data_IF_510837668319
#
_entry.id   IF_510837668319
#
_cell.length_a   1.000
_cell.length_b   1.000
_cell.length_c   1.000
_cell.angle_alpha   90.00
_cell.angle_beta   90.00
_cell.angle_gamma   90.00
#
_symmetry.space_group_name_H-M   'P 1'
#
loop_
_entity.id
_entity.type
_entity.pdbx_description
1 polymer ?
#
# COMPACT_ATOMS: atom_id res chain seq x y z
N UNK A 1 22.15 -12.52 -28.48
CA UNK A 1 22.70 -11.89 -29.94
C UNK A 1 24.63 -11.96 -29.73
N UNK A 2 24.67 -13.38 -30.61
CA UNK A 2 26.03 -13.82 -30.67
C UNK A 2 26.82 -12.32 -31.81
N UNK A 3 27.92 -11.70 -31.07
CA UNK A 3 28.48 -10.68 -31.67
C UNK A 3 30.07 -11.58 -32.38
N UNK A 4 30.36 -11.38 -33.58
CA UNK A 4 31.34 -11.63 -34.33
C UNK A 4 32.44 -10.53 -34.09
N UNK A 5 33.21 -10.65 -32.88
CA UNK A 5 34.33 -9.44 -32.61
C UNK A 5 35.50 -9.22 -33.94
N UNK A 6 35.42 -10.19 -34.61
CA UNK A 6 36.32 -10.27 -35.66
C UNK A 6 35.60 -8.90 -36.80
N UNK A 7 35.02 -8.82 -36.34
CA UNK A 7 34.42 -7.36 -37.80
C UNK A 7 34.36 -6.40 -37.02
N UNK A 8 35.17 -5.58 -35.90
CA UNK A 8 34.94 -5.15 -34.89
C UNK A 8 36.04 -4.15 -34.47
N UNK A 9 36.55 -2.75 -34.53
CA UNK A 9 37.63 -2.56 -34.24
C UNK A 9 36.93 -2.22 -32.67
N UNK A 10 37.88 -2.38 -31.47
CA UNK A 10 37.22 -2.26 -30.37
C UNK A 10 37.60 -0.53 -29.92
N UNK A 11 37.22 0.11 -29.05
CA UNK A 11 37.44 1.20 -28.60
C UNK A 11 37.06 1.22 -27.38
N UNK A 12 37.89 1.13 -26.65
CA UNK A 12 37.25 1.10 -24.89
C UNK A 12 37.21 1.87 -24.05
N UNK A 13 37.65 3.18 -24.44
CA UNK A 13 37.22 4.85 -23.85
C UNK A 13 36.27 5.34 -24.37
N UNK A 14 35.25 5.09 -25.16
CA UNK A 14 33.86 5.66 -25.36
C UNK A 14 32.99 5.83 -24.68
N UNK A 15 32.89 7.73 -23.77
CA UNK A 15 31.97 7.79 -23.04
C UNK A 15 32.39 7.12 -21.51
N UNK A 16 31.13 6.65 -21.35
CA UNK A 16 31.13 5.52 -19.77
C UNK A 16 31.45 4.14 -20.42
N UNK A 17 31.91 4.00 -21.36
CA UNK A 17 31.74 2.28 -22.09
C UNK A 17 32.89 2.15 -23.13
N UNK A 18 32.06 0.59 -23.69
CA UNK A 18 33.05 0.05 -25.23
C UNK A 18 32.41 0.64 -26.21
N UNK A 19 33.09 0.65 -27.11
CA UNK A 19 32.07 0.79 -28.47
C UNK A 19 32.86 -0.05 -29.65
N UNK A 20 32.16 -0.77 -29.97
CA UNK A 20 32.70 -1.60 -31.41
C UNK A 20 32.33 -1.36 -32.30
N UNK A 21 33.22 -0.36 -33.08
CA UNK A 21 33.07 -0.26 -34.70
C UNK A 21 33.16 -0.92 -35.71
N UNK A 22 32.22 -1.55 -36.61
CA UNK A 22 32.65 -1.98 -37.82
C UNK A 22 32.73 -0.67 -39.15
N UNK A 23 32.62 -1.21 -40.32
CA UNK A 23 32.24 -0.73 -41.33
C UNK A 23 30.80 -0.35 -41.64
N UNK A 24 29.64 -1.09 -41.08
CA UNK A 24 28.70 -1.13 -41.61
C UNK A 24 27.77 -0.83 -40.40
N UNK A 25 28.08 -0.67 -39.29
CA UNK A 25 27.74 -0.85 -38.19
C UNK A 25 27.68 -0.31 -36.23
N UNK A 26 27.99 0.24 -35.36
CA UNK A 26 28.66 0.17 -34.81
C UNK A 26 27.78 -0.13 -33.53
N UNK A 27 28.29 -0.77 -32.07
CA UNK A 27 27.99 -1.39 -30.37
C UNK A 27 28.37 -0.50 -29.79
N UNK A 28 27.80 0.23 -29.08
CA UNK A 28 28.01 0.88 -27.60
C UNK A 28 27.58 0.37 -26.67
N UNK A 29 28.60 -0.22 -25.45
CA UNK A 29 28.28 -1.21 -24.30
C UNK A 29 28.36 -0.08 -23.17
N UNK A 30 26.90 0.74 -22.50
CA UNK A 30 26.78 1.26 -21.50
C UNK A 30 26.71 -0.13 -20.39
N UNK A 31 27.81 0.00 -19.76
CA UNK A 31 27.37 -0.98 -18.55
C UNK A 31 26.96 0.14 -17.21
N UNK A 32 27.32 0.88 -17.35
CA UNK A 32 26.23 1.74 -16.00
C UNK A 32 24.86 1.66 -16.41
N UNK A 33 24.60 1.80 -17.45
CA UNK A 33 23.10 2.01 -17.43
C UNK A 33 22.60 1.06 -17.36
N UNK A 34 23.22 -0.36 -17.79
CA UNK A 34 22.95 -1.45 -18.52
C UNK A 34 22.03 -1.79 -19.81
N UNK A 35 22.74 -0.60 -20.78
CA UNK A 35 21.83 -0.60 -22.14
C UNK A 35 23.31 -0.61 -23.30
N UNK A 36 22.68 -1.30 -24.76
CA UNK A 36 23.12 -1.57 -25.93
C UNK A 36 22.88 -0.88 -26.64
N UNK A 37 23.32 0.26 -27.24
CA UNK A 37 22.75 1.03 -28.20
C UNK A 37 23.84 0.60 -29.64
N UNK A 38 22.68 0.26 -30.97
CA UNK A 38 23.40 0.01 -31.95
C UNK A 38 22.70 0.83 -33.22
N UNK A 39 24.11 1.13 -33.16
CA UNK A 39 24.26 2.33 -34.38
C UNK A 39 24.12 1.44 -35.75
N UNK A 40 23.18 1.67 -36.56
CA UNK A 40 23.19 1.37 -37.97
C UNK A 40 23.18 2.05 -39.37
N UNK A 41 23.76 3.49 -38.93
CA UNK A 41 23.68 4.20 -40.19
C UNK A 41 24.85 4.70 -39.70
N UNK A 42 26.21 4.45 -39.56
CA UNK A 42 27.52 4.35 -39.89
C UNK A 42 28.14 4.64 -40.94
N UNK A 43 29.05 5.67 -41.01
CA UNK A 43 29.77 5.92 -42.01
C UNK A 43 30.99 5.37 -42.77
N UNK A 44 30.62 4.05 -43.54
CA UNK A 44 31.47 2.70 -43.56
C UNK A 44 31.99 3.59 -44.57
N UNK A 45 32.09 4.58 -45.54
CA UNK A 45 32.77 5.46 -46.17
C UNK A 45 33.93 5.69 -45.74
N UNK A 46 34.19 6.43 -44.78
CA UNK A 46 34.98 7.18 -44.32
C UNK A 46 35.38 6.28 -43.57
N UNK A 47 35.06 5.25 -42.85
CA UNK A 47 35.89 4.44 -41.71
C UNK A 47 36.80 3.31 -42.59
N UNK A 48 35.80 2.83 -44.43
CA UNK A 48 36.91 2.63 -44.91
C UNK A 48 38.16 2.57 -45.69
N UNK A 49 38.29 4.21 -45.46
CA UNK A 49 39.31 4.66 -46.12
C UNK A 49 40.60 4.38 -44.77
N UNK A 50 39.99 4.46 -43.88
CA UNK A 50 40.91 3.58 -42.66
C UNK A 50 41.51 1.85 -42.31
N UNK A 51 40.81 1.38 -43.10
CA UNK A 51 40.62 -0.30 -42.94
C UNK A 51 41.75 -0.67 -43.80
N UNK A 52 42.81 0.13 -44.43
CA UNK A 52 43.80 -0.38 -45.25
C UNK A 52 44.12 -2.01 -45.98
N UNK A 53 42.74 -2.60 -46.35
CA UNK A 53 42.46 -3.93 -46.95
C UNK A 53 41.86 -4.33 -45.77
N UNK A 54 42.16 -4.42 -44.54
CA UNK A 54 41.14 -5.44 -43.25
C UNK A 54 39.66 -4.88 -43.78
N UNK A 55 39.32 -6.19 -43.23
CA UNK A 55 37.48 -6.10 -43.30
C UNK A 55 37.21 -5.09 -41.93
N UNK A 56 38.09 -4.34 -41.17
CA UNK A 56 37.45 -3.37 -39.95
C UNK A 56 38.48 -1.82 -40.22
N UNK A 57 37.64 -0.90 -39.43
CA UNK A 57 38.50 0.18 -39.29
C UNK A 57 40.42 0.31 -38.65
N UNK A 58 40.79 0.37 -38.52
CA UNK A 58 42.52 0.15 -38.32
C UNK A 58 43.11 1.59 -37.33
N UNK A 59 43.07 2.46 -38.09
CA UNK A 59 43.72 3.66 -37.78
C UNK A 59 42.39 4.34 -37.27
N UNK A 60 41.20 4.10 -36.11
CA UNK A 60 40.72 4.99 -35.65
C UNK A 60 40.86 5.13 -34.33
N UNK A 61 40.87 6.07 -33.70
CA UNK A 61 40.61 6.85 -32.36
C UNK A 61 39.48 7.57 -31.83
N UNK A 62 39.32 7.50 -30.40
CA UNK A 62 38.14 8.61 -29.96
C UNK A 62 38.56 9.09 -28.61
N UNK A 63 38.46 10.55 -28.71
CA UNK A 63 38.50 11.41 -27.53
C UNK A 63 37.34 12.06 -26.53
N UNK A 64 37.63 11.24 -25.26
CA UNK A 64 36.04 11.29 -24.56
C UNK A 64 35.96 12.58 -23.88
N UNK A 65 36.97 13.19 -24.13
CA UNK A 65 36.81 14.67 -24.02
C UNK A 65 36.41 15.79 -24.50
N UNK A 66 36.47 15.52 -26.02
CA UNK A 66 35.64 16.63 -26.76
C UNK A 66 34.47 15.70 -27.93
N UNK A 67 34.31 14.10 -27.53
CA UNK A 67 33.39 13.64 -28.69
C UNK A 67 33.57 13.61 -29.89
N UNK A 68 35.43 12.99 -30.31
CA UNK A 68 35.58 13.33 -31.64
C UNK A 68 36.57 12.36 -31.92
N UNK A 69 36.40 11.71 -33.15
CA UNK A 69 36.97 10.31 -33.24
C UNK A 69 38.22 10.95 -34.33
N UNK A 70 39.44 10.70 -34.44
CA UNK A 70 40.80 11.09 -35.12
C UNK A 70 40.99 9.64 -36.04
N UNK A 71 40.60 10.05 -37.72
CA UNK A 71 40.77 9.06 -38.20
C UNK A 71 42.04 9.40 -38.79
N UNK A 72 42.91 8.55 -39.17
CA UNK A 72 44.11 8.43 -40.32
C UNK A 72 43.40 7.71 -42.03
N UNK A 73 43.42 9.00 -43.02
CA UNK A 73 42.93 8.63 -43.85
C UNK A 73 44.12 8.61 -44.72
N UNK A 74 43.85 7.56 -46.10
CA UNK A 74 45.19 7.69 -46.70
C UNK A 74 44.86 8.58 -47.64
N UNK A 75 45.49 9.19 -48.52
CA UNK A 75 46.50 10.01 -49.32
C UNK A 75 46.76 9.69 -50.48
N UNK A 76 46.20 10.57 -51.61
CA UNK A 76 46.51 10.17 -52.59
C UNK A 76 48.39 9.88 -52.99
N UNK A 77 49.11 10.24 -52.25
CA UNK A 77 50.60 10.73 -52.19
C UNK A 77 51.05 9.43 -51.53
N UNK A 78 50.07 8.60 -51.04
CA UNK A 78 50.71 7.71 -50.38
C UNK A 78 50.78 7.50 -48.66
N UNK A 79 50.77 9.03 -48.00
CA UNK A 79 50.75 9.25 -46.88
C UNK A 79 49.25 9.42 -46.01
N UNK A 80 49.56 8.97 -44.72
CA UNK A 80 47.97 9.55 -44.14
C UNK A 80 48.25 10.64 -43.13
N UNK A 81 46.26 10.78 -42.84
CA UNK A 81 46.62 12.36 -42.58
C UNK A 81 45.66 12.68 -41.65
N UNK A 82 45.91 13.07 -40.25
CA UNK A 82 44.69 12.56 -39.39
C UNK A 82 43.40 13.57 -39.59
N UNK A 83 42.05 12.84 -39.86
CA UNK A 83 40.83 13.34 -39.79
C UNK A 83 40.00 13.69 -38.76
N UNK A 84 39.77 14.54 -38.19
CA UNK A 84 39.11 14.74 -36.68
C UNK A 84 37.50 15.11 -37.04
N UNK A 85 36.71 14.24 -36.74
CA UNK A 85 35.51 14.41 -36.71
C UNK A 85 34.51 14.44 -35.59
N UNK A 86 33.55 14.81 -35.52
CA UNK A 86 32.33 14.72 -34.53
C UNK A 86 32.02 13.13 -34.51
N UNK A 87 30.94 12.54 -33.11
CA UNK A 87 30.76 11.07 -33.06
C UNK A 87 29.42 10.91 -34.07
N UNK A 88 28.52 11.63 -33.90
CA UNK A 88 27.06 12.00 -34.83
C UNK A 88 27.73 12.07 -36.36
N UNK A 89 28.95 11.81 -37.06
CA UNK A 89 29.04 12.14 -38.39
C UNK A 89 29.80 10.69 -38.54
N UNK A 90 30.36 10.02 -37.31
CA UNK A 90 30.37 8.88 -37.64
C UNK A 90 29.63 7.39 -37.54
N UNK A 91 29.06 7.87 -36.71
CA UNK A 91 28.08 6.75 -36.19
C UNK A 91 26.44 6.90 -36.25
N UNK A 92 26.22 8.54 -37.02
CA UNK A 92 24.64 8.54 -37.46
C UNK A 92 23.95 8.68 -36.18
N UNK A 93 22.55 8.73 -36.72
CA UNK A 93 21.17 9.09 -36.26
C UNK A 93 20.55 7.95 -35.57
N UNK A 94 20.35 6.76 -36.69
CA UNK A 94 19.47 5.94 -36.65
C UNK A 94 20.54 4.97 -35.50
N UNK A 95 19.69 4.53 -34.32
CA UNK A 95 20.32 4.14 -32.93
C UNK A 95 18.90 3.00 -32.31
N UNK A 96 18.90 2.22 -32.42
CA UNK A 96 18.65 1.32 -31.42
C UNK A 96 18.75 0.98 -30.36
N UNK A 97 17.94 0.91 -29.30
CA UNK A 97 18.38 0.52 -27.77
C UNK A 97 17.84 -0.44 -27.88
N UNK A 98 19.04 -1.39 -26.54
CA UNK A 98 18.67 -2.42 -26.30
C UNK A 98 19.21 -2.87 -25.02
N UNK A 99 18.47 -3.71 -24.03
CA UNK A 99 19.16 -4.35 -22.79
C UNK A 99 20.52 -5.11 -23.00
N UNK A 100 21.87 -4.37 -21.94
CA UNK A 100 22.87 -5.40 -22.07
C UNK A 100 22.78 -6.62 -21.60
N UNK A 101 22.33 -6.87 -19.80
CA UNK A 101 22.29 -7.82 -19.47
C UNK A 101 20.86 -7.89 -18.27
N UNK A 102 20.57 -9.02 -18.46
CA UNK A 102 19.57 -9.30 -17.38
C UNK A 102 20.19 -9.22 -16.06
N UNK A 103 19.76 -8.63 -14.93
CA UNK A 103 20.55 -8.19 -13.77
C UNK A 103 19.71 -9.39 -13.41
N UNK A 104 20.73 -10.16 -12.32
CA UNK A 104 19.80 -11.62 -11.42
C UNK A 104 18.92 -10.49 -10.72
N UNK A 105 18.08 -11.65 -10.32
CA UNK A 105 17.07 -11.50 -9.30
C UNK A 105 17.81 -11.12 -7.77
N UNK A 106 17.82 -9.99 -7.45
CA UNK A 106 18.01 -9.60 -6.14
C UNK A 106 17.79 -10.38 -5.01
N UNK A 107 18.54 -11.41 -4.52
CA UNK A 107 18.21 -12.13 -3.39
C UNK A 107 17.39 -11.56 -2.35
N UNK A 108 17.77 -10.14 -1.88
CA UNK A 108 17.12 -9.40 -0.97
C UNK A 108 15.91 -9.39 -1.23
N UNK A 109 15.04 -9.47 -2.73
CA UNK A 109 13.57 -9.28 -3.09
C UNK A 109 12.88 -10.44 -2.15
N UNK A 110 13.16 -11.53 -1.97
CA UNK A 110 12.98 -12.88 -1.38
C UNK A 110 12.43 -12.42 0.07
N UNK A 111 13.38 -11.60 0.97
CA UNK A 111 13.45 -11.57 1.82
C UNK A 111 12.35 -10.08 2.35
N UNK A 112 12.20 -9.25 2.05
CA UNK A 112 11.66 -8.18 1.73
C UNK A 112 10.08 -8.58 1.28
N UNK A 113 10.18 -9.62 0.42
CA UNK A 113 8.36 -10.19 0.40
C UNK A 113 8.21 -11.03 1.55
N UNK A 114 8.78 -11.90 2.20
CA UNK A 114 8.92 -12.54 3.22
C UNK A 114 8.22 -11.45 4.45
N UNK A 115 9.28 -10.31 4.69
CA UNK A 115 8.37 -9.47 5.74
C UNK A 115 7.13 -8.60 5.78
N UNK A 116 6.79 -8.59 4.29
CA UNK A 116 5.56 -7.99 3.95
C UNK A 116 4.44 -8.93 4.80
N UNK A 117 4.92 -10.27 4.33
CA UNK A 117 4.14 -11.50 3.93
C UNK A 117 3.56 -11.65 5.68
N UNK A 118 4.50 -11.48 6.91
CA UNK A 118 4.74 -11.14 8.52
C UNK A 118 3.88 -10.25 8.62
N UNK A 119 4.29 -8.89 8.23
CA UNK A 119 3.30 -7.82 8.55
C UNK A 119 1.49 -8.00 8.41
N UNK A 120 1.65 -8.47 6.74
CA UNK A 120 0.55 -8.89 6.66
C UNK A 120 -0.45 -9.93 7.91
N UNK A 121 -0.02 -10.63 8.23
CA UNK A 121 -0.12 -12.10 9.02
C UNK A 121 -0.24 -11.67 10.74
N UNK A 122 0.26 -10.65 11.20
CA UNK A 122 0.00 -10.02 12.10
C UNK A 122 -1.09 -8.98 12.23
N UNK A 123 -1.15 -8.34 10.76
CA UNK A 123 -2.09 -7.19 10.86
C UNK A 123 -3.37 -7.83 11.06
N UNK A 124 -3.89 -8.94 10.17
CA UNK A 124 -4.68 -10.15 10.01
C UNK A 124 -4.73 -10.51 11.54
N UNK A 125 -4.12 -11.11 12.56
CA UNK A 125 -4.16 -11.76 13.79
C UNK A 125 -4.93 -10.48 14.82
N UNK A 126 -4.05 -9.88 14.65
CA UNK A 126 -4.98 -8.74 15.47
C UNK A 126 -6.68 -8.26 15.17
N UNK A 127 -6.29 -8.17 14.06
CA UNK A 127 -7.86 -7.62 13.35
C UNK A 127 -9.06 -8.45 13.80
N UNK A 128 -8.64 -9.86 13.30
CA UNK A 128 -9.62 -11.18 13.93
C UNK A 128 -10.02 -11.04 15.20
N UNK A 129 -8.43 -11.08 16.29
CA UNK A 129 -9.12 -10.65 17.51
C UNK A 129 -9.39 -9.57 18.27
N UNK A 130 -9.56 -8.65 17.73
CA UNK A 130 -10.62 -7.31 18.03
C UNK A 130 -11.96 -7.82 17.63
N UNK A 131 -12.46 -8.27 16.69
CA UNK A 131 -13.66 -8.60 16.20
C UNK A 131 -14.35 -9.74 16.66
N UNK A 132 -13.47 -10.24 17.40
CA UNK A 132 -13.86 -11.43 18.50
C UNK A 132 -15.06 -11.10 20.16
N UNK A 133 -14.52 -9.85 20.32
CA UNK A 133 -15.42 -9.06 21.66
C UNK A 133 -16.71 -8.56 20.52
N UNK A 134 -17.75 -9.29 21.20
CA UNK A 134 -19.09 -8.76 20.96
C UNK A 134 -18.84 -7.50 21.62
N UNK A 135 -19.72 -6.58 21.60
CA UNK A 135 -19.61 -5.23 22.52
C UNK A 135 -20.73 -5.84 23.30
N UNK A 136 -20.96 -6.08 24.54
CA UNK A 136 -21.81 -5.91 25.66
C UNK A 136 -22.97 -5.30 25.32
N UNK A 137 -24.90 -5.53 25.94
CA UNK A 137 -25.66 -5.17 25.42
C UNK A 137 -25.58 -3.70 26.49
N UNK A 138 -24.83 -3.68 27.43
CA UNK A 138 -24.22 -2.71 27.96
C UNK A 138 -23.25 -1.22 27.47
N UNK A 139 -22.07 -1.58 26.70
CA UNK A 139 -21.46 -0.94 25.74
C UNK A 139 -22.01 -0.24 25.39
N UNK A 140 -23.39 -0.71 24.26
CA UNK A 140 -24.02 -0.46 23.00
C UNK A 140 -24.85 0.90 23.59
N UNK A 141 -25.54 0.19 25.17
CA UNK A 141 -26.45 1.88 25.63
C UNK A 141 -25.24 2.91 25.84
N UNK A 142 -24.16 2.63 26.52
CA UNK A 142 -23.35 3.58 26.93
C UNK A 142 -23.07 4.46 25.65
N UNK A 143 -23.03 4.18 24.47
CA UNK A 143 -22.25 4.76 23.10
C UNK A 143 -23.55 5.43 22.71
N UNK A 144 -24.50 4.86 23.35
CA UNK A 144 -26.22 5.26 22.17
C UNK A 144 -26.61 5.91 23.59
N UNK A 145 -26.44 6.67 24.47
CA UNK A 145 -26.63 7.18 25.64
C UNK A 145 -27.35 8.80 25.35
N UNK A 146 -26.90 9.56 24.55
CA UNK A 146 -27.10 10.69 24.24
C UNK A 146 -28.78 10.62 22.81
N UNK A 147 -28.28 9.58 22.27
CA UNK A 147 -29.38 9.55 21.08
C UNK A 147 -30.86 8.98 21.51
N UNK A 148 -30.60 7.51 23.20
CA UNK A 148 -31.62 7.51 23.68
C UNK A 148 -32.06 8.42 24.37
N UNK A 149 -31.52 9.59 25.00
CA UNK A 149 -32.16 10.64 25.74
C UNK A 149 -32.76 11.38 24.59
N UNK A 150 -32.56 12.03 23.11
CA UNK A 150 -33.72 12.52 22.62
C UNK A 150 -35.17 11.36 21.97
N UNK A 151 -34.93 10.02 22.33
CA UNK A 151 -36.02 9.30 21.99
C UNK A 151 -36.93 9.01 23.31
N UNK A 152 -36.22 8.54 24.45
CA UNK A 152 -36.73 8.32 25.57
C UNK A 152 -38.10 9.43 25.94
N UNK A 153 -38.68 9.54 27.00
CA UNK A 153 -39.45 10.21 27.57
C UNK A 153 -38.47 11.13 28.37
N UNK A 154 -38.36 11.58 29.80
CA UNK A 154 -37.75 12.25 30.57
C UNK A 154 -38.11 11.31 31.68
N UNK A 155 -38.89 10.36 32.16
CA UNK A 155 -39.13 9.61 32.94
C UNK A 155 -38.52 7.96 32.81
N UNK A 156 -38.43 8.09 31.45
CA UNK A 156 -38.11 6.66 30.65
C UNK A 156 -36.21 6.25 30.71
N UNK A 157 -35.72 8.06 30.76
CA UNK A 157 -34.53 8.08 30.40
C UNK A 157 -34.02 8.10 31.96
N UNK A 158 -34.54 9.07 32.91
CA UNK A 158 -34.50 8.49 34.29
C UNK A 158 -34.31 7.43 34.61
N UNK A 159 -34.99 5.86 34.25
CA UNK A 159 -35.48 4.82 34.83
C UNK A 159 -33.95 3.83 34.05
N UNK A 160 -33.63 4.22 32.65
CA UNK A 160 -32.37 3.73 31.63
C UNK A 160 -31.06 4.28 32.47
N UNK A 161 -31.34 5.81 32.87
CA UNK A 161 -29.73 5.98 33.48
C UNK A 161 -29.28 5.20 34.98
N UNK A 162 -30.45 5.67 36.00
CA UNK A 162 -30.46 4.48 37.16
C UNK A 162 -30.19 2.93 36.67
N UNK A 163 -30.35 2.26 35.94
CA UNK A 163 -30.15 0.71 35.72
C UNK A 163 -28.78 0.66 35.17
N UNK A 164 -28.27 2.12 34.42
CA UNK A 164 -26.71 2.12 33.57
C UNK A 164 -25.72 2.65 34.59
N UNK A 165 -26.31 3.36 35.26
CA UNK A 165 -25.27 4.01 36.61
C UNK A 165 -24.52 2.81 37.95
N UNK A 166 -26.14 1.96 37.88
CA UNK A 166 -25.57 0.82 39.08
C UNK A 166 -25.45 -0.58 38.09
N UNK A 167 -25.27 -0.41 37.03
CA UNK A 167 -24.83 -1.68 36.65
C UNK A 167 -22.94 -2.23 37.09
N UNK A 168 -22.28 -3.09 37.52
CA UNK A 168 -23.16 -4.84 37.28
C UNK A 168 -24.60 -4.61 38.26
N UNK A 169 -24.84 -3.82 39.02
CA UNK A 169 -25.51 -4.28 40.23
C UNK A 169 -27.24 -3.96 39.76
N UNK A 170 -28.32 -4.94 40.36
CA UNK A 170 -29.69 -5.02 39.74
C UNK A 170 -30.18 -3.86 40.41
N UNK A 171 -30.99 -3.14 40.25
CA UNK A 171 -31.98 -1.94 40.47
C UNK A 171 -33.06 -2.44 41.04
N UNK A 172 -33.66 -2.31 42.46
CA UNK A 172 -35.03 -2.47 42.86
C UNK A 172 -35.73 -1.86 42.16
N UNK A 173 -37.10 -2.46 42.00
CA UNK A 173 -38.29 -1.97 41.30
C UNK A 173 -38.77 -0.97 42.50
N UNK A 174 -39.28 -1.01 43.47
CA UNK A 174 -39.16 0.06 44.40
C UNK A 174 -38.46 1.01 44.71
N UNK A 175 -36.85 0.93 44.32
CA UNK A 175 -36.82 2.73 43.92
C UNK A 175 -37.29 3.05 42.51
N UNK A 176 -36.86 2.50 41.51
CA UNK A 176 -37.61 3.06 40.14
C UNK A 176 -39.38 3.46 40.43
N UNK A 177 -40.00 2.77 41.41
CA UNK A 177 -41.26 3.13 41.61
C UNK A 177 -41.27 4.43 42.31
N UNK A 178 -40.40 5.18 43.38
CA UNK A 178 -40.16 6.45 43.78
C UNK A 178 -39.72 7.05 43.00
N UNK A 179 -39.61 7.14 41.55
CA UNK A 179 -39.04 8.29 40.38
C UNK A 179 -40.50 8.51 39.95
N UNK A 180 -41.70 7.81 40.27
CA UNK A 180 -43.09 8.77 39.62
C UNK A 180 -43.50 9.59 40.81
N UNK A 181 -44.84 10.13 40.58
CA UNK A 181 -45.43 11.08 41.32
C UNK A 181 -46.15 10.62 42.16
N UNK A 182 -45.82 10.86 44.09
CA UNK A 182 -46.23 10.79 44.69
C UNK A 182 -47.40 10.38 44.84
N UNK A 183 -48.53 10.75 44.69
CA UNK A 183 -50.14 11.04 44.70
C UNK A 183 -50.75 10.07 43.83
N UNK A 184 -49.93 8.34 43.39
CA UNK A 184 -50.72 7.70 42.96
C UNK A 184 -50.76 6.47 43.91
N UNK A 185 -51.59 5.28 43.84
CA UNK A 185 -51.57 4.41 44.60
C UNK A 185 -50.86 3.04 44.42
N UNK A 186 -50.31 2.33 45.28
CA UNK A 186 -49.21 1.70 44.88
C UNK A 186 -48.90 0.39 43.47
N UNK A 187 -50.73 -0.19 43.35
CA UNK A 187 -51.06 -0.85 42.14
C UNK A 187 -50.87 0.24 40.81
N UNK A 188 -51.41 1.21 40.74
CA UNK A 188 -51.49 2.61 39.68
C UNK A 188 -49.70 2.64 39.71
N UNK A 189 -48.52 2.60 40.46
CA UNK A 189 -47.08 2.77 40.27
C UNK A 189 -47.17 1.65 39.68
N UNK A 190 -47.18 0.30 40.31
CA UNK A 190 -46.60 -0.65 39.94
C UNK A 190 -47.11 -1.06 37.96
N UNK A 191 -48.40 -1.00 37.61
CA UNK A 191 -48.93 -0.97 36.42
C UNK A 191 -47.77 0.04 35.52
N UNK A 192 -48.13 1.34 36.17
CA UNK A 192 -47.25 2.42 35.07
C UNK A 192 -45.66 2.51 35.09
N UNK A 193 -45.04 1.78 36.00
CA UNK A 193 -43.58 0.98 35.77
C UNK A 193 -43.55 0.04 35.09
N UNK A 194 -44.20 -1.39 35.11
CA UNK A 194 -44.23 -2.13 34.01
C UNK A 194 -44.52 -1.70 32.40
N UNK A 195 -45.27 -0.75 32.49
CA UNK A 195 -45.67 -0.29 30.99
C UNK A 195 -44.16 0.03 30.52
N UNK A 196 -43.92 1.22 31.51
CA UNK A 196 -42.91 1.99 31.34
C UNK A 196 -41.29 1.18 31.16
N UNK A 197 -41.13 0.23 31.35
CA UNK A 197 -40.06 -0.61 31.29
C UNK A 197 -40.50 -1.12 30.32
N UNK A 198 -41.39 -1.53 29.60
CA UNK A 198 -41.97 -2.66 28.13
C UNK A 198 -41.58 -1.56 26.92
N UNK A 199 -42.41 0.07 27.32
CA UNK A 199 -41.76 0.80 26.22
C UNK A 199 -40.13 0.80 25.80
N UNK A 200 -39.81 1.31 27.21
CA UNK A 200 -38.30 1.19 27.34
C UNK A 200 -37.39 0.33 26.53
N UNK A 201 -37.63 -1.09 27.20
CA UNK A 201 -37.14 -1.77 26.25
C UNK A 201 -37.54 -2.10 24.70
N UNK A 202 -38.08 -1.92 24.36
CA UNK A 202 -38.79 -2.15 22.99
C UNK A 202 -38.13 -0.78 21.62
N UNK A 203 -37.71 0.67 22.51
CA UNK A 203 -37.40 1.38 22.30
C UNK A 203 -35.77 1.80 21.95
N UNK A 204 -35.01 0.60 23.38
CA UNK A 204 -33.90 0.48 23.24
C UNK A 204 -33.67 -0.55 22.55
N UNK A 205 -34.56 -1.62 22.43
CA UNK A 205 -34.19 -2.95 21.22
C UNK A 205 -34.24 -2.19 19.89
N UNK A 206 -35.37 -1.18 19.52
CA UNK A 206 -35.08 -0.67 17.95
C UNK A 206 -33.96 0.00 17.67
N UNK A 207 -33.61 1.03 19.01
CA UNK A 207 -32.07 1.90 18.43
C UNK A 207 -30.91 0.88 18.44
N UNK A 208 -30.82 -0.32 19.63
CA UNK A 208 -29.43 -1.00 18.93
C UNK A 208 -29.76 -2.25 17.85
N UNK A 209 -30.99 -2.21 17.21
CA UNK A 209 -31.29 -2.99 16.21
C UNK A 209 -31.30 -4.32 16.57
N UNK A 210 -31.52 -4.70 17.80
CA UNK A 210 -31.53 -6.29 18.23
C UNK A 210 -32.96 -6.94 18.49
N UNK A 211 -33.12 -8.21 18.59
CA UNK A 211 -34.27 -8.61 18.94
C UNK A 211 -34.19 -9.50 21.07
N UNK A 212 -32.96 -9.05 21.23
CA UNK A 212 -32.55 -9.59 22.32
C UNK A 212 -33.15 -8.64 23.67
N UNK A 213 -33.72 -9.74 24.52
CA UNK A 213 -33.78 -8.97 25.64
C UNK A 213 -32.59 -8.14 26.36
N UNK A 214 -32.98 -6.78 26.26
CA UNK A 214 -31.91 -5.80 26.62
C UNK A 214 -31.65 -6.03 28.59
N UNK A 215 -32.65 -5.89 28.95
CA UNK A 215 -32.59 -5.98 30.42
C UNK A 215 -32.88 -7.48 31.07
N UNK A 216 -32.71 -8.20 32.48
CA UNK A 216 -32.68 -9.08 33.11
C UNK A 216 -33.75 -8.58 33.85
N UNK A 217 -34.75 -9.42 34.74
CA UNK A 217 -35.84 -9.09 35.52
C UNK A 217 -36.07 -10.64 36.15
N UNK A 218 -35.39 -10.23 37.30
CA UNK A 218 -35.19 -11.25 38.55
C UNK A 218 -36.00 -10.65 40.14
N UNK A 219 -36.20 -11.67 40.91
CA UNK A 219 -36.36 -11.49 42.34
C UNK A 219 -34.64 -11.03 43.10
N UNK A 220 -35.35 -10.30 44.02
CA UNK A 220 -34.10 -10.12 44.41
C UNK A 220 -33.99 -10.96 45.51
N UNK A 221 -32.40 -10.79 45.80
CA UNK A 221 -31.73 -11.76 46.47
C UNK A 221 -31.70 -11.44 48.30
N UNK A 222 -32.46 -10.46 48.28
CA UNK A 222 -32.66 -9.90 50.27
C UNK A 222 -33.86 -10.01 50.04
N UNK A 223 -34.78 -10.08 49.22
CA UNK A 223 -36.05 -10.10 49.70
C UNK A 223 -37.19 -10.39 48.39
N UNK A 224 -37.39 -12.04 48.68
CA UNK A 224 -38.15 -12.47 47.44
C UNK A 224 -39.13 -11.86 47.17
N UNK A 225 -40.09 -11.35 47.77
CA UNK A 225 -41.01 -10.43 47.12
C UNK A 225 -40.69 -9.16 46.30
N UNK A 226 -39.81 -8.89 45.96
CA UNK A 226 -39.00 -7.26 45.55
C UNK A 226 -39.04 -8.37 44.17
N UNK A 227 -38.95 -7.51 43.09
CA UNK A 227 -38.00 -7.56 41.95
C UNK A 227 -37.13 -7.08 41.64
N UNK A 228 -36.08 -6.99 40.82
CA UNK A 228 -34.63 -6.00 40.15
C UNK A 228 -34.50 -5.92 39.07
N UNK A 229 -34.17 -5.01 38.55
CA UNK A 229 -34.00 -5.24 36.94
C UNK A 229 -32.13 -4.89 36.87
N UNK A 230 -31.68 -5.68 35.61
CA UNK A 230 -30.15 -5.09 35.39
C UNK A 230 -30.09 -5.30 33.84
N UNK A 231 -29.09 -4.87 33.12
CA UNK A 231 -28.30 -4.61 31.89
C UNK A 231 -28.19 -6.07 31.71
N UNK A 232 -28.60 -6.61 30.71
CA UNK A 232 -28.02 -8.18 30.15
C UNK A 232 -26.50 -8.23 30.20
N UNK A 233 -25.70 -8.87 30.68
CA UNK A 233 -24.25 -9.01 30.47
C UNK A 233 -23.84 -9.98 29.59
#
# INVERSE_FOLDING_TARGET
>A
MEVDLQKYHIINNYRDGALLLGLSDALYFNMRDNKLYHYKSVDGIMLGETANNFSVPVYVSYNNNSDKFTLLVLREDGYRMPLVVNSDRILGSEVSESVLFNPPVSKNIYLIAGFILLVISIFLYYGYRKRGKEKTPYDKIIFSIDDLEKTLTSEEFKILRMIVDKHPEPVQFLDLMSMFDQKMSYESHKKRLRSSLLSLEDKVKKHLHTNADVFEISRSKEDRRNKQIKVKG
#
